data_IF_842667394342
#
_entry.id   IF_842667394342
#
_cell.length_a   1.000
_cell.length_b   1.000
_cell.length_c   1.000
_cell.angle_alpha   90.00
_cell.angle_beta   90.00
_cell.angle_gamma   90.00
#
_symmetry.space_group_name_H-M   'P 1'
#
loop_
_entity.id
_entity.type
_entity.pdbx_description
1 polymer ?
#
# COMPACT_ATOMS: atom_id res chain seq x y z
N UNK A 1 9.15 -15.49 -35.19
CA UNK A 1 9.80 -14.29 -35.62
C UNK A 1 9.68 -12.97 -36.02
N UNK A 2 8.80 -11.77 -35.58
CA UNK A 2 8.47 -10.46 -35.67
C UNK A 2 9.65 -9.63 -35.50
N UNK A 3 10.22 -9.52 -36.46
CA UNK A 3 11.15 -8.68 -36.69
C UNK A 3 12.69 -8.78 -35.44
N UNK A 4 13.77 -8.07 -35.30
CA UNK A 4 14.85 -8.27 -34.22
C UNK A 4 14.74 -8.37 -33.27
N UNK A 5 13.87 -8.56 -32.31
CA UNK A 5 13.56 -8.43 -31.17
C UNK A 5 13.78 -9.61 -29.87
N UNK A 6 14.47 -9.77 -29.75
CA UNK A 6 15.05 -11.20 -28.26
C UNK A 6 14.27 -10.48 -27.26
N UNK A 7 13.27 -11.55 -26.48
CA UNK A 7 12.43 -11.56 -25.78
C UNK A 7 13.49 -12.68 -24.69
N UNK A 8 13.51 -12.33 -23.55
CA UNK A 8 14.04 -12.35 -22.10
C UNK A 8 13.20 -13.18 -21.62
N UNK A 9 12.42 -14.03 -21.14
CA UNK A 9 11.59 -14.35 -20.15
C UNK A 9 11.99 -15.36 -18.94
N UNK A 10 12.02 -14.44 -17.64
CA UNK A 10 12.69 -15.16 -16.46
C UNK A 10 11.09 -15.45 -15.99
N UNK A 11 11.25 -17.28 -15.09
CA UNK A 11 10.26 -17.43 -14.66
C UNK A 11 10.95 -17.71 -12.56
N UNK A 12 10.45 -16.69 -12.17
CA UNK A 12 11.08 -16.81 -10.50
C UNK A 12 11.48 -14.85 -9.86
N UNK A 13 11.77 -15.19 -8.84
CA UNK A 13 12.04 -14.34 -7.96
C UNK A 13 13.21 -13.35 -9.09
N UNK A 14 13.30 -11.99 -9.60
CA UNK A 14 14.46 -11.65 -9.71
C UNK A 14 15.27 -11.10 -8.13
N UNK A 15 16.72 -11.21 -8.11
CA UNK A 15 17.50 -10.93 -6.81
C UNK A 15 18.13 -9.89 -7.81
N UNK A 16 19.19 -8.40 -7.10
CA UNK A 16 19.39 -7.70 -6.93
C UNK A 16 20.63 -7.68 -7.75
N UNK A 17 21.37 -8.93 -8.02
CA UNK A 17 22.26 -9.44 -8.49
C UNK A 17 22.39 -9.82 -9.94
N UNK A 18 21.06 -10.16 -10.20
CA UNK A 18 20.32 -11.11 -11.63
C UNK A 18 21.56 -10.17 -12.91
N UNK A 19 21.50 -10.72 -13.46
CA UNK A 19 23.02 -10.35 -14.49
C UNK A 19 22.53 -11.12 -15.82
N UNK A 20 21.61 -10.66 -16.93
CA UNK A 20 21.21 -11.66 -18.22
C UNK A 20 22.36 -11.68 -19.34
N UNK A 21 22.86 -12.38 -20.12
CA UNK A 21 23.50 -12.12 -21.19
C UNK A 21 23.05 -12.66 -21.87
N UNK A 22 23.27 -11.49 -23.17
CA UNK A 22 22.71 -11.86 -24.61
C UNK A 22 23.61 -12.26 -25.48
N UNK A 23 23.56 -13.18 -26.14
CA UNK A 23 24.58 -13.37 -27.40
C UNK A 23 23.94 -13.58 -28.85
N UNK A 24 24.39 -12.30 -29.91
CA UNK A 24 24.52 -12.83 -31.24
C UNK A 24 25.66 -13.24 -32.06
N UNK A 25 25.59 -14.30 -32.96
CA UNK A 25 26.69 -14.43 -33.68
C UNK A 25 25.78 -13.39 -35.19
N UNK A 26 27.02 -12.37 -35.45
CA UNK A 26 26.76 -11.42 -36.75
C UNK A 26 27.51 -11.97 -37.32
N UNK A 27 27.17 -11.95 -38.85
CA UNK A 27 28.04 -13.10 -39.94
C UNK A 27 28.61 -11.24 -40.79
N UNK A 28 28.40 -10.32 -39.89
CA UNK A 28 28.91 -9.45 -41.43
C UNK A 28 28.87 -7.60 -40.36
N UNK A 29 29.16 -6.72 -40.88
CA UNK A 29 29.60 -5.57 -40.17
C UNK A 29 28.60 -4.64 -40.16
N UNK A 30 27.53 -4.60 -39.42
CA UNK A 30 26.33 -3.83 -39.10
C UNK A 30 26.30 -3.67 -37.63
N UNK A 31 26.54 -2.18 -37.03
CA UNK A 31 25.81 -1.85 -35.82
C UNK A 31 24.43 -2.31 -35.62
N UNK A 32 24.23 -2.71 -34.72
CA UNK A 32 22.65 -3.60 -34.01
C UNK A 32 22.03 -2.70 -32.55
N UNK A 33 21.15 -1.70 -33.34
CA UNK A 33 20.62 -1.41 -31.63
C UNK A 33 19.34 -2.13 -31.44
N UNK A 34 19.39 -2.75 -29.70
CA UNK A 34 18.30 -3.43 -29.61
C UNK A 34 17.74 -2.87 -28.56
N UNK A 35 16.31 -2.79 -28.36
CA UNK A 35 15.64 -2.42 -27.34
C UNK A 35 15.10 -3.31 -26.34
N UNK A 36 15.87 -3.49 -25.01
CA UNK A 36 15.67 -4.62 -24.16
C UNK A 36 14.07 -3.91 -22.99
N UNK A 37 13.41 -4.87 -23.16
CA UNK A 37 11.81 -4.32 -22.72
C UNK A 37 12.08 -5.07 -21.39
N UNK A 38 11.84 -4.56 -20.24
CA UNK A 38 11.63 -5.29 -18.97
C UNK A 38 10.38 -4.70 -18.44
N UNK A 39 9.07 -5.59 -18.21
CA UNK A 39 8.05 -5.57 -17.58
C UNK A 39 8.27 -5.90 -15.99
N UNK A 40 8.32 -5.01 -15.40
CA UNK A 40 8.13 -5.51 -13.88
C UNK A 40 7.10 -4.36 -13.16
N UNK A 41 5.64 -4.69 -13.63
CA UNK A 41 4.86 -3.77 -12.62
C UNK A 41 4.28 -2.53 -13.26
N UNK A 42 5.69 -1.80 -13.68
CA UNK A 42 5.91 -1.04 -14.57
C UNK A 42 6.59 -1.09 -16.03
N UNK A 43 6.46 -0.45 -16.93
CA UNK A 43 7.26 -0.03 -18.27
C UNK A 43 8.83 0.04 -17.77
N UNK A 44 9.62 -0.46 -17.97
CA UNK A 44 10.94 0.07 -18.69
C UNK A 44 11.41 -0.39 -19.66
N UNK A 45 12.20 0.82 -20.57
CA UNK A 45 12.76 1.27 -21.94
C UNK A 45 14.13 0.92 -21.68
N UNK A 46 14.89 0.36 -21.82
CA UNK A 46 16.41 0.84 -22.05
C UNK A 46 16.72 0.06 -23.53
N UNK A 47 17.77 0.85 -24.15
CA UNK A 47 17.91 1.03 -25.46
C UNK A 47 19.59 0.51 -25.11
N UNK A 48 20.03 -0.79 -25.70
CA UNK A 48 21.19 -1.03 -25.53
C UNK A 48 21.86 -1.05 -27.34
N UNK A 49 23.01 -0.10 -27.43
CA UNK A 49 23.27 -0.01 -28.50
C UNK A 49 24.48 -0.88 -28.55
N UNK A 50 24.80 -1.47 -29.19
CA UNK A 50 25.72 -2.71 -29.52
C UNK A 50 26.91 -1.93 -30.68
N UNK A 51 27.95 -2.00 -30.37
CA UNK A 51 29.30 -2.14 -31.36
C UNK A 51 29.23 -2.46 -32.12
N UNK A 52 29.21 -2.20 -33.64
CA UNK A 52 29.42 -3.65 -34.57
C UNK A 52 31.56 -3.96 -34.08
N UNK A 53 31.65 -5.07 -33.90
CA UNK A 53 32.74 -6.01 -34.25
C UNK A 53 32.88 -6.02 -35.67
N UNK A 54 34.01 -6.09 -36.25
CA UNK A 54 34.04 -6.44 -37.72
C UNK A 54 34.07 -7.90 -38.11
N UNK A 55 33.66 -9.24 -36.66
CA UNK A 55 33.57 -10.13 -37.09
C UNK A 55 33.77 -10.60 -35.51
N UNK A 56 32.75 -11.33 -35.59
CA UNK A 56 32.48 -12.25 -34.41
C UNK A 56 31.33 -12.05 -33.06
N UNK A 57 31.18 -12.89 -32.19
CA UNK A 57 29.98 -12.19 -31.15
C UNK A 57 29.41 -11.09 -30.43
N UNK A 58 28.78 -10.56 -30.56
CA UNK A 58 28.45 -9.34 -29.73
C UNK A 58 27.64 -9.61 -28.35
N UNK A 59 28.34 -9.32 -27.31
CA UNK A 59 27.44 -9.30 -26.04
C UNK A 59 26.70 -7.86 -25.27
N UNK A 60 26.03 -8.01 -24.91
CA UNK A 60 25.36 -7.15 -24.09
C UNK A 60 25.21 -7.51 -22.66
N UNK A 61 25.58 -6.75 -21.98
CA UNK A 61 25.19 -7.87 -20.46
C UNK A 61 24.45 -6.43 -19.61
N UNK A 62 23.49 -6.73 -19.02
CA UNK A 62 21.95 -5.85 -18.16
C UNK A 62 21.54 -6.19 -17.01
N UNK A 63 21.88 -5.35 -16.29
CA UNK A 63 21.30 -5.51 -14.71
C UNK A 63 20.03 -5.49 -14.94
N UNK A 64 19.25 -6.05 -14.38
CA UNK A 64 17.78 -5.90 -14.11
C UNK A 64 18.04 -5.36 -12.59
N UNK A 65 17.59 -4.29 -11.87
CA UNK A 65 17.22 -3.65 -10.56
C UNK A 65 16.04 -4.02 -10.55
N UNK A 66 16.13 -4.83 -9.43
CA UNK A 66 14.65 -4.75 -8.57
C UNK A 66 13.62 -4.04 -8.44
N UNK A 67 12.01 -4.05 -8.53
CA UNK A 67 11.23 -2.69 -8.53
C UNK A 67 11.46 -2.74 -7.15
N UNK A 68 11.58 -0.92 -7.03
CA UNK A 68 11.78 0.10 -6.09
C UNK A 68 10.62 -0.16 -4.83
N UNK A 69 10.76 -0.96 -4.10
CA UNK A 69 9.97 -1.85 -3.66
C UNK A 69 9.98 -1.10 -2.02
N UNK A 70 9.07 -1.09 -1.30
CA UNK A 70 9.14 -0.08 0.14
C UNK A 70 7.89 -0.83 1.18
N UNK A 71 7.69 -0.40 2.37
CA UNK A 71 7.03 -0.35 3.09
C UNK A 71 5.93 0.48 3.69
N UNK A 72 4.90 0.14 4.27
CA UNK A 72 4.36 0.82 5.08
C UNK A 72 4.04 0.28 6.28
N UNK A 73 4.40 1.63 7.30
CA UNK A 73 3.51 0.79 8.73
C UNK A 73 2.80 1.37 9.46
N UNK A 74 1.54 1.02 10.16
CA UNK A 74 0.49 1.54 10.03
C UNK A 74 0.01 1.93 11.89
N UNK A 75 -0.40 2.92 12.63
CA UNK A 75 -0.64 2.78 13.64
C UNK A 75 -2.14 3.20 13.93
N UNK A 76 -2.40 2.42 14.57
CA UNK A 76 -4.30 2.59 14.83
C UNK A 76 -4.50 2.50 16.49
N UNK A 77 -4.67 3.69 16.79
CA UNK A 77 -5.28 4.03 18.25
C UNK A 77 -6.75 4.25 18.42
N UNK A 78 -7.07 4.09 19.63
CA UNK A 78 -8.41 4.64 20.64
C UNK A 78 -8.18 5.72 21.79
N UNK A 79 -9.24 6.28 21.80
CA UNK A 79 -9.17 7.28 23.01
C UNK A 79 -9.17 6.76 24.53
N UNK A 80 -9.70 5.54 24.14
CA UNK A 80 -9.45 5.29 26.06
C UNK A 80 -8.78 4.15 25.76
N UNK A 81 -7.54 3.96 24.94
CA UNK A 81 -6.33 3.08 24.30
C UNK A 81 -7.06 1.52 24.45
N UNK A 82 -8.66 1.07 24.41
CA UNK A 82 -8.79 -0.37 23.81
C UNK A 82 -9.23 -0.61 22.56
N UNK A 83 -9.45 -1.75 22.20
CA UNK A 83 -10.02 -2.06 21.08
C UNK A 83 -8.81 -2.13 19.97
N UNK A 84 -7.63 -2.51 19.93
CA UNK A 84 -6.37 -1.80 18.81
C UNK A 84 -6.89 -3.02 17.94
N UNK A 85 -7.30 -4.40 18.28
CA UNK A 85 -7.03 -5.09 17.38
C UNK A 85 -8.05 -5.55 16.60
N UNK A 86 -8.63 -5.45 15.20
CA UNK A 86 -9.87 -5.91 14.56
C UNK A 86 -10.16 -5.27 13.54
N UNK A 87 -9.09 -3.32 13.34
CA UNK A 87 -9.52 -2.50 12.58
C UNK A 87 -9.26 -3.02 11.13
N UNK A 88 -10.11 -2.59 10.09
CA UNK A 88 -9.34 -3.14 8.78
C UNK A 88 -9.02 -1.67 7.93
N UNK A 89 -8.00 -2.26 7.03
CA UNK A 89 -7.67 -0.68 6.50
C UNK A 89 -7.40 -1.46 4.74
N UNK A 90 -7.58 -0.23 3.74
CA UNK A 90 -7.69 -0.74 2.77
C UNK A 90 -6.09 0.08 2.20
N UNK A 91 -5.39 -0.26 1.30
CA UNK A 91 -4.56 0.74 0.82
C UNK A 91 -4.81 0.99 -0.94
N UNK A 92 -4.99 2.01 -1.26
CA UNK A 92 -5.44 2.50 -2.82
C UNK A 92 -4.32 3.11 -3.65
N UNK A 93 -5.10 3.25 -4.40
CA UNK A 93 -3.93 4.14 -5.72
C UNK A 93 -4.51 5.04 -5.60
N UNK A 94 -6.22 5.74 -6.01
CA UNK A 94 -6.50 7.00 -5.64
C UNK A 94 -7.42 7.30 -4.49
N UNK A 95 -7.57 8.73 -4.56
CA UNK A 95 -7.64 9.58 -3.23
C UNK A 95 -9.32 9.10 -3.40
N UNK A 96 -10.10 8.87 -4.20
CA UNK A 96 -11.42 8.38 -3.64
C UNK A 96 -11.61 6.98 -3.47
N UNK A 97 -10.83 6.18 -3.59
CA UNK A 97 -10.36 4.64 -2.69
C UNK A 97 -11.47 3.50 -3.75
N UNK A 98 -10.79 3.71 -4.89
CA UNK A 98 -11.93 2.88 -5.92
C UNK A 98 -11.42 1.72 -6.40
N UNK A 99 -9.54 2.15 -6.24
CA UNK A 99 -8.89 1.40 -6.99
C UNK A 99 -7.95 0.71 -5.84
N UNK A 100 -8.24 -0.20 -5.18
CA UNK A 100 -7.27 -1.38 -4.47
C UNK A 100 -6.05 -1.76 -4.74
N UNK A 101 -5.05 -1.17 -4.21
CA UNK A 101 -3.99 -1.90 -4.43
C UNK A 101 -3.17 -2.80 -3.75
N UNK A 102 -3.41 -2.88 -2.50
CA UNK A 102 -3.29 -3.80 -0.98
C UNK A 102 -4.29 -3.91 0.23
N UNK A 103 -4.91 -4.88 0.34
CA UNK A 103 -5.44 -5.54 1.77
C UNK A 103 -6.82 -5.81 1.37
N UNK A 104 -7.63 -6.09 2.32
CA UNK A 104 -7.88 -5.51 3.48
C UNK A 104 -6.66 -6.06 4.39
N UNK A 105 -6.35 -5.10 4.85
CA UNK A 105 -5.07 -5.55 6.19
C UNK A 105 -5.91 -5.41 7.64
N UNK A 106 -5.79 -6.34 8.69
CA UNK A 106 -6.40 -5.91 10.18
C UNK A 106 -5.35 -6.09 11.09
N UNK A 107 -5.29 -5.00 11.95
CA UNK A 107 -4.37 -4.38 12.94
C UNK A 107 -4.48 -5.36 14.00
N UNK A 108 -3.45 -5.91 14.49
CA UNK A 108 -3.23 -6.66 15.83
C UNK A 108 -3.34 -5.90 16.78
N UNK A 109 -3.06 -7.27 18.43
CA UNK A 109 -3.44 -6.43 19.65
C UNK A 109 -2.68 -5.23 19.79
N UNK A 110 -1.42 -4.60 19.01
CA UNK A 110 -0.87 -3.58 19.65
C UNK A 110 -1.59 -2.54 18.44
N UNK A 111 -2.58 -2.38 17.86
CA UNK A 111 -2.90 -1.56 17.11
C UNK A 111 -2.66 -1.08 15.68
N UNK A 112 -1.28 -2.81 15.39
CA UNK A 112 -0.10 -1.87 14.48
C UNK A 112 -0.68 -3.05 12.68
N UNK A 113 -0.01 -2.70 11.94
CA UNK A 113 -0.49 -3.28 11.03
C UNK A 113 1.65 -3.18 10.28
N UNK A 114 2.07 -3.61 9.52
CA UNK A 114 3.26 -3.15 8.68
C UNK A 114 2.96 -4.48 7.04
N UNK A 115 3.16 -3.72 6.16
CA UNK A 115 3.00 -3.81 4.76
C UNK A 115 4.37 -3.96 4.12
N UNK A 116 4.97 -4.73 3.50
CA UNK A 116 6.06 -4.96 2.87
C UNK A 116 5.82 -4.93 0.97
N UNK A 117 6.82 -4.62 0.28
CA UNK A 117 6.48 -5.07 -1.07
C UNK A 117 5.70 -3.91 -2.19
N UNK A 118 5.56 -2.80 -1.33
CA UNK A 118 4.59 -1.75 -2.08
C UNK A 118 5.68 -1.14 -3.05
N UNK A 119 5.20 -0.93 -4.25
CA UNK A 119 6.13 -0.06 -5.60
C UNK A 119 6.15 1.10 -5.02
N UNK A 120 7.47 1.73 -4.91
CA UNK A 120 7.56 3.50 -4.85
C UNK A 120 6.22 4.39 -5.52
N UNK A 121 5.64 5.11 -4.55
CA UNK A 121 4.83 5.89 -5.55
C UNK A 121 3.62 6.45 -4.30
N UNK A 122 2.55 7.24 -4.84
CA UNK A 122 1.72 8.06 -3.78
C UNK A 122 0.45 7.00 -3.86
N UNK A 123 -0.21 6.24 -2.20
CA UNK A 123 -1.18 5.67 -1.95
C UNK A 123 -2.14 6.81 -1.00
N UNK A 124 -3.10 6.23 -0.69
CA UNK A 124 -4.31 6.16 -0.07
C UNK A 124 -4.70 5.01 0.85
N UNK A 125 -4.39 5.38 2.20
CA UNK A 125 -4.69 4.27 3.29
C UNK A 125 -6.49 4.58 3.87
N UNK A 126 -7.16 3.76 3.76
CA UNK A 126 -8.51 3.74 4.28
C UNK A 126 -8.55 3.33 4.92
N UNK A 127 -9.37 3.50 6.52
CA UNK A 127 -9.78 3.09 7.40
C UNK A 127 -11.24 2.53 6.93
N UNK A 128 -11.79 1.21 6.96
CA UNK A 128 -12.84 0.49 6.54
C UNK A 128 -13.82 0.06 7.88
N UNK A 129 -13.47 0.27 9.17
CA UNK A 129 -13.98 -0.34 10.03
C UNK A 129 -13.34 -1.67 11.39
N UNK A 130 -14.24 -1.92 11.95
CA UNK A 130 -13.81 -2.88 13.33
C UNK A 130 -14.69 -4.25 12.25
N UNK A 131 -14.03 -5.02 12.68
CA UNK A 131 -14.19 -6.33 12.37
C UNK A 131 -16.06 -7.13 12.74
N UNK A 132 -15.61 -6.57 13.87
CA UNK A 132 -16.75 -6.78 15.04
C UNK A 132 -17.69 -5.03 15.08
N UNK A 133 -19.04 -5.25 14.56
CA UNK A 133 -19.85 -4.36 14.10
C UNK A 133 -20.27 -3.40 15.40
N UNK A 134 -20.19 -4.35 16.85
CA UNK A 134 -20.29 -3.87 18.25
C UNK A 134 -19.66 -2.68 18.94
N UNK A 135 -18.11 -3.11 18.61
CA UNK A 135 -16.87 -2.60 18.62
C UNK A 135 -17.29 -1.00 17.13
N UNK A 136 -17.40 -1.66 16.41
CA UNK A 136 -17.27 -0.39 15.13
C UNK A 136 -18.44 0.97 15.41
N UNK A 137 -19.36 0.43 16.38
CA UNK A 137 -20.29 0.92 16.85
C UNK A 137 -20.12 2.18 17.69
N UNK A 138 -19.03 1.61 18.24
CA UNK A 138 -18.90 2.53 20.05
C UNK A 138 -17.61 3.74 19.61
N UNK A 139 -17.17 3.58 18.39
CA UNK A 139 -15.83 4.58 17.48
C UNK A 139 -16.72 4.98 16.43
N UNK A 140 -16.01 6.40 16.18
CA UNK A 140 -15.68 7.15 15.07
C UNK A 140 -14.32 7.60 14.56
N UNK A 141 -13.85 7.16 13.23
CA UNK A 141 -12.46 7.79 12.66
C UNK A 141 -12.49 9.49 12.88
N UNK A 142 -11.63 9.78 14.03
CA UNK A 142 -11.25 11.26 14.26
C UNK A 142 -10.38 11.40 12.84
N UNK A 143 -9.10 10.95 12.70
CA UNK A 143 -8.34 11.08 11.69
C UNK A 143 -8.39 11.36 10.29
N UNK A 144 -7.85 12.32 9.59
CA UNK A 144 -8.60 12.37 8.01
C UNK A 144 -8.31 11.14 7.60
N UNK A 145 -9.43 10.54 6.29
CA UNK A 145 -9.93 9.27 6.50
C UNK A 145 -10.61 9.59 4.61
N UNK A 146 -9.56 9.19 3.68
CA UNK A 146 -8.33 8.37 3.56
C UNK A 146 -7.22 9.19 3.89
N UNK A 147 -6.21 8.91 4.75
CA UNK A 147 -4.93 9.05 4.27
C UNK A 147 -3.41 9.03 3.30
N UNK A 148 -3.31 10.19 2.86
CA UNK A 148 -2.55 9.87 1.55
C UNK A 148 -0.70 9.98 2.06
N UNK A 149 -0.08 8.89 1.42
CA UNK A 149 1.23 8.46 1.81
C UNK A 149 1.96 8.22 0.86
N UNK A 150 2.92 8.70 0.79
CA UNK A 150 4.28 8.48 -0.10
C UNK A 150 5.08 7.44 0.40
N UNK A 151 5.28 6.09 -0.94
CA UNK A 151 6.39 4.65 -0.34
C UNK A 151 7.04 5.25 -1.38
N UNK A 152 8.88 5.01 -0.86
CA UNK A 152 9.75 5.66 -1.35
C UNK A 152 10.91 4.25 -1.65
N UNK A 153 11.68 3.93 -2.40
CA UNK A 153 12.13 2.74 -2.43
C UNK A 153 12.65 2.30 -1.31
N UNK A 154 13.33 0.77 -0.81
CA UNK A 154 13.69 0.69 0.40
C UNK A 154 13.44 1.54 1.58
N UNK A 155 12.40 2.21 1.95
CA UNK A 155 11.85 3.04 2.29
C UNK A 155 10.77 2.55 3.18
N UNK A 156 10.03 2.83 4.72
CA UNK A 156 9.17 2.78 5.05
C UNK A 156 8.26 4.12 5.40
N UNK A 157 7.22 4.32 5.08
CA UNK A 157 6.47 5.35 5.13
C UNK A 157 5.23 5.00 6.45
N UNK A 158 4.82 6.01 7.16
CA UNK A 158 4.62 5.89 8.79
C UNK A 158 3.04 6.40 8.53
N UNK A 159 2.33 5.79 9.02
CA UNK A 159 0.86 6.84 9.32
C UNK A 159 -0.04 6.12 10.52
N UNK A 160 -1.28 7.11 10.86
CA UNK A 160 -1.84 6.96 12.23
C UNK A 160 -2.94 7.14 12.20
N UNK A 161 -3.98 6.48 12.75
CA UNK A 161 -5.51 6.48 13.02
C UNK A 161 -5.59 6.61 14.18
N UNK A 162 -6.48 7.40 14.35
CA UNK A 162 -7.01 8.13 16.29
C UNK A 162 -8.54 7.65 16.06
N UNK A 163 -9.38 6.41 17.00
CA UNK A 163 -11.11 6.78 16.65
C UNK A 163 -11.32 7.40 18.34
N UNK A 164 -12.17 7.64 18.12
CA UNK A 164 -13.17 8.29 19.76
C UNK A 164 -14.18 8.16 19.52
N UNK A 165 -14.33 7.58 20.81
CA UNK A 165 -15.86 7.16 21.31
C UNK A 165 -16.88 7.87 20.84
N UNK A 166 -17.59 7.69 20.39
CA UNK A 166 -18.59 7.92 20.42
C UNK A 166 -19.93 8.17 21.51
N UNK A 167 -20.07 9.25 21.72
CA UNK A 167 -20.57 10.00 23.04
C UNK A 167 -22.00 10.85 22.73
N UNK A 168 -23.01 9.98 23.66
CA UNK A 168 -24.44 10.56 23.78
C UNK A 168 -25.15 11.40 24.93
N UNK A 169 -25.74 12.17 24.74
CA UNK A 169 -26.46 13.16 25.62
C UNK A 169 -27.62 12.02 26.19
N UNK A 170 -27.78 11.96 27.50
CA UNK A 170 -29.10 11.92 28.17
C UNK A 170 -29.48 12.89 28.51
N UNK A 171 -31.14 12.96 28.51
CA UNK A 171 -31.81 14.26 28.72
C UNK A 171 -33.03 13.68 30.10
N UNK A 172 -33.26 13.76 31.12
CA UNK A 172 -34.36 13.16 32.04
C UNK A 172 -34.69 14.65 32.54
N UNK A 173 -36.26 14.33 32.56
CA UNK A 173 -37.02 15.19 33.04
C UNK A 173 -38.13 14.35 33.83
N UNK A 174 -37.98 15.04 35.24
CA UNK A 174 -39.07 14.71 36.14
C UNK A 174 -40.41 15.02 36.18
N UNK A 175 -41.25 14.04 36.47
CA UNK A 175 -42.83 14.76 36.63
C UNK A 175 -43.84 14.15 37.29
N UNK A 176 -44.28 14.85 38.21
CA UNK A 176 -45.59 14.61 38.97
C UNK A 176 -47.05 14.62 38.34
N UNK A 177 -48.00 13.82 38.87
CA UNK A 177 -49.03 14.08 38.22
C UNK A 177 -49.74 15.47 38.54
N UNK A 178 -49.26 16.28 39.91
CA UNK A 178 -49.61 17.62 40.38
C UNK A 178 -48.47 18.66 40.33
N UNK A 179 -47.68 18.25 39.76
CA UNK A 179 -46.77 19.52 39.11
C UNK A 179 -45.74 19.54 40.37
N UNK A 180 -45.82 19.54 41.61
CA UNK A 180 -45.08 19.47 42.97
C UNK A 180 -43.75 18.48 43.33
N UNK A 181 -43.18 18.71 44.22
CA UNK A 181 -42.08 18.30 44.55
C UNK A 181 -40.61 17.57 43.37
N UNK A 182 -40.90 19.05 42.40
CA UNK A 182 -39.56 18.04 41.07
C UNK A 182 -38.31 17.83 41.84
N UNK A 183 -37.30 18.70 43.13
CA UNK A 183 -37.00 17.87 43.52
C UNK A 183 -36.64 16.95 44.20
N UNK A 184 -35.22 17.42 44.45
CA UNK A 184 -34.73 15.83 45.78
C UNK A 184 -34.55 14.96 44.84
N UNK A 185 -34.97 14.53 43.73
CA UNK A 185 -35.25 12.86 43.22
C UNK A 185 -33.73 12.35 42.98
N UNK A 186 -33.53 11.21 42.84
CA UNK A 186 -32.29 10.81 42.45
C UNK A 186 -32.55 9.42 41.36
N UNK A 187 -31.33 9.80 40.18
CA UNK A 187 -31.44 9.22 39.03
C UNK A 187 -30.37 8.28 38.96
N UNK A 188 -30.10 6.35 39.02
CA UNK A 188 -28.80 5.81 38.88
C UNK A 188 -29.01 5.70 37.03
N UNK A 189 -27.91 5.19 36.99
CA UNK A 189 -27.24 5.52 35.13
C UNK A 189 -26.69 4.06 35.23
#
# INVERSE_FOLDING_TARGET
>A
RSGNTLYITQTGNISESTVFRATRSIPSASASTYNIWYMSGSTYQTTISLASPSYGNAYAYFKLDPPDLGSLSLTKTTEDGKNLSGWQFGIYTNSACTSLAAGPYTTNSSGKISVTGLSAGTYYVKELGHTDSSINALYYCASTNPQKVTITAGGTASVSFTNKLNTGNISLTKTTEDGLNLSGWQFGI
#
